data_IF_491553627035
#
_entry.id   IF_491553627035
#
_cell.length_a   1.000
_cell.length_b   1.000
_cell.length_c   1.000
_cell.angle_alpha   90.00
_cell.angle_beta   90.00
_cell.angle_gamma   90.00
#
_symmetry.space_group_name_H-M   'P 1'
#
loop_
_entity.id
_entity.type
_entity.pdbx_description
1 polymer ?
#
# COMPACT_ATOMS: atom_id res chain seq x y z
N UNK A 1 -60.19 -2.39 6.11
CA UNK A 1 -60.85 -1.60 5.37
C UNK A 1 -60.09 -1.03 4.62
N UNK A 2 -60.09 -0.66 3.16
CA UNK A 2 -58.97 -0.64 2.08
C UNK A 2 -58.97 1.18 2.22
N UNK A 3 -57.52 1.70 2.04
CA UNK A 3 -56.95 2.82 1.36
C UNK A 3 -56.67 2.92 0.36
N UNK A 4 -57.51 2.89 -1.09
CA UNK A 4 -56.76 3.27 -2.52
C UNK A 4 -57.19 4.27 -2.66
N UNK A 5 -56.15 4.50 -3.44
CA UNK A 5 -56.25 5.90 -3.86
C UNK A 5 -54.56 6.56 -4.41
N UNK A 6 -53.63 5.21 -5.20
CA UNK A 6 -53.62 5.22 -6.90
C UNK A 6 -52.82 6.49 -7.56
N UNK A 7 -51.74 5.87 -7.92
CA UNK A 7 -50.81 5.99 -9.03
C UNK A 7 -50.57 7.33 -9.16
N UNK A 8 -49.26 8.07 -8.80
CA UNK A 8 -48.19 7.37 -9.89
C UNK A 8 -46.93 7.92 -10.53
N UNK A 9 -45.75 7.08 -10.17
CA UNK A 9 -44.91 7.97 -11.20
C UNK A 9 -44.17 9.01 -11.64
N UNK A 10 -42.86 9.10 -11.04
CA UNK A 10 -41.87 8.26 -11.79
C UNK A 10 -40.49 8.50 -10.52
N UNK A 11 -40.47 6.82 -10.94
CA UNK A 11 -38.64 6.57 -9.70
C UNK A 11 -37.79 7.38 -9.78
N UNK A 12 -37.29 7.83 -8.48
CA UNK A 12 -35.71 7.41 -7.92
C UNK A 12 -35.62 7.01 -6.94
N UNK A 13 -35.46 5.89 -7.26
CA UNK A 13 -34.42 5.03 -6.24
C UNK A 13 -33.02 4.16 -6.96
N UNK A 14 -32.19 4.20 -6.26
CA UNK A 14 -31.77 4.60 -4.80
C UNK A 14 -31.05 6.25 -5.24
N UNK A 15 -30.81 6.46 -4.19
CA UNK A 15 -29.10 7.62 -3.92
C UNK A 15 -28.59 6.56 -3.93
N UNK A 16 -28.19 5.52 -4.56
CA UNK A 16 -26.89 5.12 -4.97
C UNK A 16 -25.74 6.53 -5.33
N UNK A 17 -25.59 6.58 -4.15
CA UNK A 17 -24.50 7.58 -3.62
C UNK A 17 -23.56 6.47 -4.42
N UNK A 18 -22.85 6.70 -5.65
CA UNK A 18 -21.70 6.65 -5.77
C UNK A 18 -20.56 6.18 -4.81
N UNK A 19 -20.31 5.34 -4.22
CA UNK A 19 -18.97 5.00 -3.71
C UNK A 19 -17.81 5.66 -4.69
N UNK A 20 -18.03 6.74 -4.34
CA UNK A 20 -16.89 7.65 -5.12
C UNK A 20 -15.38 6.23 -4.89
N UNK A 21 -15.17 6.06 -5.84
CA UNK A 21 -13.74 5.39 -6.14
C UNK A 21 -12.54 6.50 -5.15
N UNK A 22 -12.64 6.55 -3.89
CA UNK A 22 -11.23 7.00 -3.09
C UNK A 22 -10.41 5.95 -2.98
N UNK A 23 -9.72 6.18 -3.98
CA UNK A 23 -8.46 5.54 -4.18
C UNK A 23 -7.70 5.62 -3.46
N UNK A 24 -8.15 5.45 -2.03
CA UNK A 24 -6.70 5.31 -1.22
C UNK A 24 -6.76 6.54 -0.72
N UNK A 25 -7.02 7.76 -0.47
CA UNK A 25 -6.98 9.02 -0.28
C UNK A 25 -5.27 8.96 0.75
N UNK A 26 -4.04 9.48 0.52
CA UNK A 26 -3.22 9.33 1.15
C UNK A 26 -3.61 10.14 2.53
N UNK A 27 -3.30 9.15 3.89
CA UNK A 27 -3.62 9.51 4.59
C UNK A 27 -2.86 11.08 5.28
N UNK A 28 -1.54 11.59 4.50
CA UNK A 28 -1.17 12.58 4.28
C UNK A 28 -1.16 14.01 3.79
N UNK A 29 -2.75 13.72 3.35
CA UNK A 29 -2.98 15.02 2.28
C UNK A 29 -2.43 16.35 2.71
N UNK A 30 -2.11 16.48 4.06
CA UNK A 30 -2.06 17.56 5.11
C UNK A 30 -0.42 18.00 5.13
N UNK A 31 0.37 17.00 4.75
CA UNK A 31 1.97 17.15 5.15
C UNK A 31 2.29 18.40 4.26
N UNK A 32 3.38 19.37 4.74
CA UNK A 32 3.62 20.31 4.32
C UNK A 32 4.82 19.38 2.61
N UNK A 33 5.12 20.15 2.25
CA UNK A 33 5.85 19.94 1.03
C UNK A 33 7.29 19.51 1.81
N UNK A 34 7.94 19.76 3.05
CA UNK A 34 8.65 19.30 3.89
C UNK A 34 8.57 17.94 4.12
N UNK A 35 7.48 18.11 4.93
CA UNK A 35 6.75 17.09 5.85
C UNK A 35 7.00 15.68 4.53
N UNK A 36 6.49 16.06 2.83
CA UNK A 36 6.41 14.89 2.41
C UNK A 36 7.61 14.23 1.34
N UNK A 37 8.77 15.37 1.56
CA UNK A 37 9.91 15.18 1.01
C UNK A 37 10.62 14.34 2.48
N UNK A 38 10.68 14.54 3.74
CA UNK A 38 11.22 13.95 4.87
C UNK A 38 10.76 12.34 5.08
N UNK A 39 9.21 12.09 4.41
CA UNK A 39 8.67 10.77 4.15
C UNK A 39 9.01 9.89 3.38
N UNK A 40 9.17 10.84 1.89
CA UNK A 40 9.52 9.95 0.94
C UNK A 40 11.62 9.55 1.32
N UNK A 41 12.11 10.40 1.89
CA UNK A 41 12.96 9.98 2.30
C UNK A 41 13.39 9.05 3.44
N UNK A 42 12.63 8.94 4.25
CA UNK A 42 12.17 7.76 4.92
C UNK A 42 12.15 6.48 4.46
N UNK A 43 11.30 6.47 3.30
CA UNK A 43 10.69 5.53 2.82
C UNK A 43 12.25 4.83 2.14
N UNK A 44 13.18 5.82 1.08
CA UNK A 44 14.01 5.13 0.76
C UNK A 44 15.10 4.67 1.80
N UNK A 45 15.64 5.20 2.98
CA UNK A 45 16.06 4.49 4.09
C UNK A 45 15.79 3.44 4.24
N UNK A 46 14.29 3.27 4.38
CA UNK A 46 13.67 1.55 4.81
C UNK A 46 14.35 0.93 3.80
N UNK A 47 13.70 0.51 2.58
CA UNK A 47 14.04 0.20 1.25
C UNK A 47 15.30 -0.05 1.47
N UNK A 48 16.41 0.91 1.96
CA UNK A 48 17.53 0.49 1.72
C UNK A 48 18.10 -0.70 2.40
N UNK A 49 17.92 -0.60 3.95
CA UNK A 49 17.79 -1.25 4.81
C UNK A 49 17.46 -2.20 4.83
N UNK A 50 15.93 -2.92 3.88
CA UNK A 50 15.26 -3.76 3.80
C UNK A 50 16.46 -4.82 2.67
N UNK A 51 17.13 -4.05 1.93
CA UNK A 51 17.70 -4.66 0.65
C UNK A 51 19.07 -4.94 1.31
N UNK A 52 19.52 -4.14 2.65
CA UNK A 52 20.76 -5.13 3.00
C UNK A 52 20.34 -6.02 4.12
N UNK A 53 19.47 -6.17 4.34
CA UNK A 53 18.94 -7.04 5.59
C UNK A 53 18.93 -8.36 4.16
N UNK A 54 18.02 -8.14 3.44
CA UNK A 54 17.96 -9.39 2.43
C UNK A 54 19.36 -9.90 1.80
N UNK A 55 20.32 -8.82 1.53
CA UNK A 55 21.81 -9.50 1.23
C UNK A 55 22.56 -10.48 2.35
N UNK A 56 22.08 -9.98 3.38
CA UNK A 56 22.90 -10.60 4.29
C UNK A 56 21.98 -11.85 4.38
N UNK A 57 20.72 -12.03 4.11
CA UNK A 57 20.02 -13.40 4.42
C UNK A 57 20.73 -14.67 3.37
N UNK A 58 21.09 -13.67 2.27
CA UNK A 58 21.48 -14.58 1.09
C UNK A 58 22.82 -14.89 1.15
N UNK A 59 23.48 -13.96 2.04
CA UNK A 59 25.10 -14.64 1.91
C UNK A 59 25.39 -15.79 2.74
N UNK A 60 25.80 -16.81 2.42
CA UNK A 60 26.28 -17.96 2.46
C UNK A 60 27.75 -18.13 3.16
N UNK A 61 28.55 -17.00 3.93
CA UNK A 61 29.44 -17.20 4.44
C UNK A 61 29.20 -16.80 5.74
N UNK A 62 27.78 -16.13 6.13
CA UNK A 62 27.39 -15.68 7.08
C UNK A 62 26.47 -17.63 8.12
N UNK A 63 26.73 -17.21 9.09
CA UNK A 63 25.67 -18.67 10.36
C UNK A 63 24.07 -18.39 9.50
N UNK A 64 23.80 -19.26 9.80
CA UNK A 64 22.46 -19.97 9.32
C UNK A 64 21.31 -18.86 10.11
N UNK A 65 21.71 -19.14 11.59
CA UNK A 65 21.04 -18.36 12.60
C UNK A 65 20.84 -16.50 12.38
N UNK A 66 21.89 -16.24 12.23
CA UNK A 66 22.16 -14.46 11.63
C UNK A 66 21.48 -14.08 10.14
N UNK A 67 22.09 -14.78 9.09
CA UNK A 67 21.10 -15.74 7.91
C UNK A 67 19.54 -15.31 8.28
N UNK A 68 18.57 -16.26 9.06
CA UNK A 68 17.33 -16.13 9.08
C UNK A 68 16.99 -15.03 10.00
N UNK A 69 17.96 -14.68 10.81
CA UNK A 69 17.77 -13.17 11.41
C UNK A 69 17.04 -11.99 10.48
N UNK A 70 18.49 -12.00 9.57
CA UNK A 70 18.36 -10.69 8.51
C UNK A 70 16.90 -11.00 7.31
N UNK A 71 16.33 -12.18 7.40
CA UNK A 71 15.25 -12.53 6.55
C UNK A 71 14.16 -11.90 7.41
N UNK A 72 14.27 -12.05 8.39
CA UNK A 72 13.08 -11.55 9.27
C UNK A 72 13.08 -10.12 9.38
N UNK A 73 13.97 -9.48 9.01
CA UNK A 73 14.23 -7.77 9.23
C UNK A 73 13.45 -7.52 7.76
N UNK A 74 14.01 -8.02 7.20
CA UNK A 74 14.42 -7.92 5.67
C UNK A 74 12.92 -7.79 5.29
N UNK A 75 12.07 -8.73 6.09
CA UNK A 75 10.43 -8.89 5.46
C UNK A 75 9.71 -7.50 6.20
N UNK A 76 9.74 -8.03 7.75
CA UNK A 76 9.59 -7.03 8.73
C UNK A 76 9.55 -5.37 7.92
N UNK A 77 10.62 -4.92 7.15
CA UNK A 77 10.89 -3.50 6.82
C UNK A 77 10.06 -3.18 5.90
N UNK A 78 9.83 -4.38 5.09
CA UNK A 78 9.81 -4.08 3.46
C UNK A 78 7.88 -4.23 3.55
N UNK A 79 7.31 -5.30 4.77
CA UNK A 79 5.97 -5.12 4.81
C UNK A 79 5.51 -3.75 5.50
N UNK A 80 6.30 -3.37 6.60
CA UNK A 80 6.09 -1.72 6.87
C UNK A 80 6.46 -0.54 5.93
N UNK A 81 7.51 -0.75 5.11
CA UNK A 81 7.26 0.46 4.23
C UNK A 81 6.38 0.13 2.87
N UNK A 82 5.99 -0.79 2.76
CA UNK A 82 4.55 -0.85 1.99
C UNK A 82 3.45 -0.10 2.44
N UNK A 83 3.16 -0.51 3.34
CA UNK A 83 1.74 0.23 4.28
C UNK A 83 2.18 1.62 4.12
N UNK A 84 3.26 2.04 4.46
CA UNK A 84 3.73 3.80 4.39
C UNK A 84 3.74 4.43 3.51
N UNK A 85 4.03 3.55 2.58
CA UNK A 85 4.29 4.43 1.13
C UNK A 85 2.49 4.41 -0.05
N UNK A 86 2.01 3.20 0.52
CA UNK A 86 -0.05 2.94 0.52
C UNK A 86 -0.17 4.73 0.94
N UNK A 87 0.17 5.26 2.14
CA UNK A 87 -0.37 6.70 3.11
C UNK A 87 -0.24 7.11 2.46
N UNK A 88 0.93 7.62 1.19
CA UNK A 88 1.44 8.72 0.23
C UNK A 88 1.17 8.35 -1.20
N UNK A 89 0.50 7.28 -1.52
CA UNK A 89 0.38 7.34 -2.63
C UNK A 89 1.82 6.36 -3.66
N UNK A 90 2.54 6.10 -2.93
CA UNK A 90 3.63 5.90 -3.42
C UNK A 90 3.45 4.04 -3.53
N UNK A 91 3.37 4.02 -4.72
CA UNK A 91 2.88 3.11 -5.70
C UNK A 91 4.86 1.58 -6.44
N UNK A 92 5.65 2.25 -5.85
CA UNK A 92 7.17 1.84 -6.54
C UNK A 92 7.29 0.32 -6.17
N UNK A 93 6.75 -0.26 -5.12
CA UNK A 93 7.13 -2.03 -4.87
C UNK A 93 6.00 -2.09 -5.67
N UNK A 94 4.62 -1.79 -5.37
CA UNK A 94 3.82 -2.75 -5.71
C UNK A 94 3.39 -2.69 -7.41
N UNK A 95 4.08 -1.62 -8.09
CA UNK A 95 3.68 -1.17 -9.70
C UNK A 95 5.21 -2.70 -9.99
N UNK A 96 5.94 -2.95 -9.04
CA UNK A 96 7.68 -3.27 -9.44
C UNK A 96 7.04 -5.08 -9.36
N UNK A 97 6.07 -5.55 -8.49
CA UNK A 97 5.65 -6.64 -8.01
C UNK A 97 4.31 -7.02 -9.27
N UNK A 98 3.75 -5.92 -9.58
CA UNK A 98 3.16 -6.63 -10.93
C UNK A 98 3.89 -6.94 -11.97
N UNK A 99 4.53 -5.77 -12.49
CA UNK A 99 5.51 -5.79 -13.77
C UNK A 99 6.30 -7.12 -13.60
N UNK A 100 6.81 -7.98 -12.18
CA UNK A 100 7.47 -9.07 -12.20
C UNK A 100 6.80 -10.42 -12.32
N UNK A 101 5.44 -10.22 -12.22
CA UNK A 101 4.08 -11.82 -12.34
C UNK A 101 3.81 -11.10 -14.09
N UNK A 102 3.60 -9.76 -14.28
CA UNK A 102 3.27 -10.31 -16.21
C UNK A 102 5.05 -10.53 -16.84
N UNK A 103 5.69 -10.34 -16.11
CA UNK A 103 6.48 -11.78 -16.91
C UNK A 103 6.86 -12.90 -16.75
N UNK A 104 6.12 -13.21 -15.93
CA UNK A 104 6.29 -14.84 -16.16
C UNK A 104 4.53 -15.19 -16.51
N UNK A 105 3.76 -14.53 -17.61
CA UNK A 105 2.53 -14.92 -17.50
C UNK A 105 2.86 -15.30 -19.60
#
# INVERSE_FOLDING_TARGET
MRIHGLFGDAGDAPDDEVLDDEPYLPVLHDLSADGYCGFQGALGQARHLATMHQRDADDPGLPAVARAQAAAVATNVAATTQLFAALIGDRTDLDALYAADDDLS
#
